data_IF_602970932881
#
_entry.id   IF_602970932881
#
_cell.length_a   1.000
_cell.length_b   1.000
_cell.length_c   1.000
_cell.angle_alpha   90.00
_cell.angle_beta   90.00
_cell.angle_gamma   90.00
#
_symmetry.space_group_name_H-M   'P 1'
#
loop_
_entity.id
_entity.type
_entity.pdbx_description
1 polymer ?
#
# COMPACT_ATOMS: atom_id res chain seq x y z
N UNK A 1 11.04 -0.48 24.26
CA UNK A 1 10.16 -1.55 23.84
C UNK A 1 11.06 -2.73 24.28
N UNK A 2 10.43 -3.89 24.68
CA UNK A 2 10.49 -4.80 25.15
C UNK A 2 10.00 -6.25 24.06
N UNK A 3 10.39 -6.99 23.77
CA UNK A 3 9.73 -8.29 23.20
C UNK A 3 9.86 -9.05 24.31
N UNK A 4 8.58 -9.80 24.80
CA UNK A 4 9.28 -10.76 25.93
C UNK A 4 7.96 -11.71 25.91
N UNK A 5 8.51 -13.61 25.34
CA UNK A 5 7.81 -14.67 25.44
C UNK A 5 6.99 -14.30 24.26
N UNK A 6 7.00 -13.41 22.88
CA UNK A 6 6.31 -13.14 22.15
C UNK A 6 5.36 -12.21 21.93
N UNK A 7 5.31 -11.02 22.95
CA UNK A 7 4.60 -10.33 23.11
C UNK A 7 5.36 -8.65 23.26
N UNK A 8 4.58 -7.99 22.80
CA UNK A 8 5.55 -6.58 22.79
C UNK A 8 5.13 -6.07 23.93
N UNK A 9 5.84 -5.41 24.51
CA UNK A 9 5.82 -4.39 25.90
C UNK A 9 6.19 -2.97 25.49
N UNK A 10 5.21 -2.13 25.50
CA UNK A 10 5.39 -0.61 25.34
C UNK A 10 5.12 0.00 26.33
N UNK A 11 6.29 0.78 27.08
CA UNK A 11 6.70 1.43 28.41
C UNK A 11 5.62 2.72 28.41
N UNK A 12 5.02 3.35 29.18
CA UNK A 12 4.25 3.89 28.96
C UNK A 12 4.54 5.33 29.92
N UNK A 13 5.84 5.21 30.15
CA UNK A 13 6.38 6.70 30.92
C UNK A 13 6.26 5.97 32.75
N UNK A 14 6.87 7.08 33.45
CA UNK A 14 6.91 6.28 34.64
C UNK A 14 5.81 6.01 35.65
N UNK A 15 5.72 5.14 36.27
CA UNK A 15 4.98 4.96 37.21
C UNK A 15 3.22 4.43 36.64
N UNK A 16 3.41 4.27 35.00
CA UNK A 16 1.79 3.88 34.23
C UNK A 16 2.26 2.35 34.17
N UNK A 17 1.50 1.39 34.25
CA UNK A 17 1.69 0.31 33.24
C UNK A 17 2.08 -0.31 31.87
N UNK A 18 2.82 -0.93 31.70
CA UNK A 18 3.53 -0.97 30.52
C UNK A 18 2.01 -1.37 29.16
N UNK A 19 1.87 -0.75 28.01
CA UNK A 19 0.88 -1.71 27.47
C UNK A 19 1.56 -3.08 26.60
N UNK A 20 1.04 -4.66 26.88
CA UNK A 20 1.25 -5.43 26.39
C UNK A 20 0.43 -5.78 25.27
N UNK A 21 0.89 -6.18 24.24
CA UNK A 21 0.44 -6.81 23.05
C UNK A 21 0.53 -8.34 22.46
N UNK A 22 -0.21 -9.15 22.42
CA UNK A 22 -0.26 -10.58 22.23
C UNK A 22 0.38 -10.16 20.93
N UNK A 23 1.69 -10.22 20.27
CA UNK A 23 1.67 -10.04 18.99
C UNK A 23 2.86 -10.43 18.64
N UNK A 24 3.30 -11.36 17.84
CA UNK A 24 5.01 -11.80 17.82
C UNK A 24 5.27 -11.28 16.60
N UNK A 25 5.99 -9.79 17.01
CA UNK A 25 7.03 -9.31 16.07
C UNK A 25 8.20 -9.90 15.71
N UNK A 26 8.83 -10.05 14.38
CA UNK A 26 10.50 -10.32 13.99
C UNK A 26 11.01 -10.00 15.13
N UNK A 27 12.44 -10.19 14.92
CA UNK A 27 13.44 -9.43 15.64
C UNK A 27 13.13 -7.91 15.45
N UNK A 28 13.33 -7.05 15.80
CA UNK A 28 12.98 -6.13 15.51
C UNK A 28 14.20 -5.00 16.08
N UNK A 29 14.83 -4.39 15.44
CA UNK A 29 16.10 -3.78 15.02
C UNK A 29 14.88 -2.50 15.12
N UNK A 30 14.38 -1.39 15.66
CA UNK A 30 13.71 -0.51 14.93
C UNK A 30 12.99 0.07 16.79
N UNK A 31 12.31 1.09 16.43
CA UNK A 31 11.29 1.44 17.36
C UNK A 31 9.73 1.31 16.75
N UNK A 32 8.98 1.51 17.88
CA UNK A 32 7.32 1.13 17.76
C UNK A 32 6.81 2.23 18.07
N UNK A 33 5.90 2.75 17.12
CA UNK A 33 4.87 3.76 17.74
C UNK A 33 3.17 3.20 17.49
N UNK A 34 2.54 3.78 18.76
CA UNK A 34 1.44 3.47 18.62
C UNK A 34 0.06 4.43 17.93
N UNK A 35 -0.27 4.45 16.58
CA UNK A 35 -0.88 5.70 16.21
C UNK A 35 -2.53 5.51 16.40
N UNK A 36 -3.61 6.52 16.77
CA UNK A 36 -4.91 6.74 16.21
C UNK A 36 -4.76 7.16 14.73
N UNK A 37 -5.11 6.18 13.61
CA UNK A 37 -5.50 6.60 12.44
C UNK A 37 -6.71 5.87 12.26
N UNK A 38 -7.80 6.54 12.48
CA UNK A 38 -9.16 5.97 12.29
C UNK A 38 -9.12 4.74 12.92
N UNK A 39 -8.91 4.11 14.08
CA UNK A 39 -8.22 2.99 14.78
C UNK A 39 -6.88 2.52 15.51
N UNK A 40 -6.79 1.68 16.28
CA UNK A 40 -5.19 2.12 16.86
C UNK A 40 -4.22 0.70 15.60
N UNK A 41 -3.24 1.37 15.44
CA UNK A 41 -2.04 0.68 14.61
C UNK A 41 -1.21 0.82 15.16
N UNK A 42 -0.16 -0.14 15.37
CA UNK A 42 0.86 -0.49 15.82
C UNK A 42 1.84 0.15 14.70
N UNK A 43 2.24 1.05 14.09
CA UNK A 43 3.80 1.15 13.41
C UNK A 43 5.10 0.58 14.07
N UNK A 44 5.48 -0.06 13.55
CA UNK A 44 7.08 -0.62 13.57
C UNK A 44 8.09 -0.41 12.53
N UNK A 45 9.38 0.11 12.89
CA UNK A 45 9.97 0.51 11.81
C UNK A 45 10.76 -0.48 12.45
N UNK A 46 11.26 -1.11 10.70
CA UNK A 46 12.32 -2.42 10.70
C UNK A 46 13.87 -2.03 9.54
N UNK A 47 14.57 -2.47 10.21
CA UNK A 47 15.84 -2.25 9.44
C UNK A 47 15.71 -3.43 7.95
N UNK A 48 15.79 -2.78 7.45
CA UNK A 48 15.21 -3.70 5.90
C UNK A 48 16.96 -4.10 4.73
N UNK A 49 17.39 -4.56 4.51
CA UNK A 49 19.09 -4.96 4.00
C UNK A 49 18.39 -3.97 2.49
N UNK A 50 19.10 -3.07 2.00
CA UNK A 50 19.44 -2.15 0.99
C UNK A 50 18.71 -3.40 -0.04
N UNK A 51 18.72 -2.68 -1.11
CA UNK A 51 18.20 -3.56 -2.06
C UNK A 51 19.17 -3.66 -2.81
N UNK A 52 19.93 -4.75 -3.79
CA UNK A 52 20.92 -4.73 -4.51
C UNK A 52 20.73 -3.66 -5.81
N UNK A 53 21.67 -3.24 -6.15
CA UNK A 53 21.91 -2.29 -7.54
C UNK A 53 21.23 -3.30 -8.67
N UNK A 54 20.40 -2.04 -9.62
CA UNK A 54 19.15 -2.74 -10.26
C UNK A 54 20.85 -3.39 -11.36
N UNK A 55 20.46 -4.10 -11.96
CA UNK A 55 21.56 -5.06 -12.92
C UNK A 55 21.30 -3.66 -14.37
N UNK A 56 22.34 -3.54 -14.84
CA UNK A 56 22.67 -2.44 -16.27
C UNK A 56 23.11 -1.12 -15.96
N UNK A 57 23.81 -0.75 -17.10
CA UNK A 57 24.01 1.02 -16.50
C UNK A 57 22.66 1.69 -17.57
N UNK A 58 21.70 1.45 -17.54
CA UNK A 58 20.53 2.36 -17.98
C UNK A 58 19.97 2.60 -16.53
N UNK A 59 20.29 4.23 -16.66
CA UNK A 59 19.88 5.33 -15.71
C UNK A 59 18.15 5.33 -16.21
N UNK A 60 17.41 5.55 -15.07
CA UNK A 60 16.31 5.86 -14.91
C UNK A 60 15.39 6.92 -14.29
N UNK A 61 15.04 7.84 -14.61
CA UNK A 61 14.73 9.35 -13.58
C UNK A 61 12.78 8.89 -13.58
N UNK A 62 11.85 8.70 -12.48
CA UNK A 62 11.09 8.29 -12.28
C UNK A 62 10.28 9.96 -11.21
N UNK A 63 9.32 10.19 -11.56
CA UNK A 63 8.58 10.96 -10.97
C UNK A 63 6.78 10.25 -10.68
N UNK A 64 6.90 10.61 -8.66
CA UNK A 64 5.62 10.12 -8.40
C UNK A 64 4.87 10.87 -8.55
N UNK A 65 3.38 10.63 -8.75
CA UNK A 65 2.66 11.69 -8.67
C UNK A 65 1.45 11.10 -8.57
N UNK A 66 -0.07 12.30 -7.65
CA UNK A 66 -1.13 11.34 -7.44
C UNK A 66 -2.16 11.30 -8.87
N UNK A 67 -1.58 11.74 -10.11
CA UNK A 67 -2.34 11.47 -11.45
C UNK A 67 -1.63 10.36 -11.99
N UNK A 68 -0.15 10.82 -12.12
CA UNK A 68 0.72 9.48 -12.93
C UNK A 68 1.48 8.72 -11.60
N UNK A 69 0.73 7.66 -10.97
CA UNK A 69 1.17 7.06 -10.20
C UNK A 69 3.09 6.71 -9.66
N UNK A 70 3.25 6.54 -11.40
CA UNK A 70 4.96 6.91 -11.95
C UNK A 70 4.82 7.29 -13.16
N UNK A 71 5.93 8.17 -13.38
CA UNK A 71 6.60 8.44 -14.85
C UNK A 71 7.73 8.44 -14.91
N UNK A 72 8.35 7.21 -15.28
CA UNK A 72 9.78 6.50 -15.69
C UNK A 72 10.20 7.04 -17.33
N UNK A 73 11.37 7.57 -17.44
CA UNK A 73 11.85 7.72 -18.57
C UNK A 73 13.56 7.62 -18.49
N UNK A 74 14.06 6.64 -19.52
CA UNK A 74 15.31 5.93 -19.07
C UNK A 74 16.28 7.03 -20.00
N UNK A 75 17.40 6.88 -19.98
CA UNK A 75 18.96 7.34 -20.75
C UNK A 75 18.58 7.02 -22.16
N UNK A 76 17.86 5.57 -22.92
CA UNK A 76 17.75 5.30 -23.80
C UNK A 76 16.41 5.57 -24.67
N UNK A 77 16.04 6.59 -24.01
CA UNK A 77 14.98 7.43 -24.80
C UNK A 77 13.29 6.51 -24.82
N UNK A 78 13.16 5.66 -23.63
CA UNK A 78 12.00 4.67 -23.15
C UNK A 78 11.50 5.85 -22.21
N UNK A 79 10.47 5.55 -22.22
CA UNK A 79 9.09 6.31 -21.17
C UNK A 79 8.28 5.16 -20.61
N UNK A 80 7.99 5.47 -19.52
CA UNK A 80 6.37 4.39 -18.61
C UNK A 80 5.98 5.16 -18.20
N UNK A 81 4.59 5.32 -18.55
CA UNK A 81 3.68 6.22 -17.79
C UNK A 81 2.71 5.22 -17.01
N UNK A 82 2.32 4.87 -15.38
CA UNK A 82 1.29 4.40 -14.67
C UNK A 82 0.10 5.22 -14.45
N UNK A 83 -0.49 4.88 -15.22
CA UNK A 83 -1.48 6.36 -14.67
C UNK A 83 -2.36 5.44 -13.17
N UNK A 84 -2.94 5.80 -11.92
CA UNK A 84 -3.98 5.48 -11.16
C UNK A 84 -5.26 5.70 -11.42
N UNK A 85 -5.63 5.31 -12.42
CA UNK A 85 -6.99 6.28 -12.71
C UNK A 85 -8.04 5.13 -11.77
N UNK A 86 -7.83 4.02 -11.28
CA UNK A 86 -8.45 3.40 -10.29
C UNK A 86 -8.74 3.84 -8.80
N UNK A 87 -7.39 4.27 -8.56
CA UNK A 87 -6.91 4.73 -6.89
C UNK A 87 -7.71 5.83 -7.04
N UNK A 88 -7.93 6.67 -8.00
CA UNK A 88 -8.47 8.30 -8.29
C UNK A 88 -9.81 8.19 -7.81
N UNK A 89 -10.68 6.86 -8.61
CA UNK A 89 -12.23 6.89 -8.67
C UNK A 89 -12.67 6.66 -7.65
N UNK A 90 -11.36 5.79 -6.50
CA UNK A 90 -11.88 5.16 -5.28
C UNK A 90 -11.50 5.92 -4.37
N UNK A 91 -10.56 7.56 -4.52
CA UNK A 91 -10.81 8.12 -3.54
C UNK A 91 -11.66 9.29 -3.64
N UNK A 92 -12.20 9.58 -5.36
CA UNK A 92 -13.22 10.38 -5.67
C UNK A 92 -14.59 9.51 -4.75
N UNK A 93 -15.01 8.27 -4.85
CA UNK A 93 -15.97 7.54 -4.43
C UNK A 93 -15.95 7.96 -2.70
N UNK A 94 -15.22 7.84 -2.17
CA UNK A 94 -14.48 7.93 -0.70
C UNK A 94 -15.08 9.17 -0.25
N UNK A 95 -14.23 10.59 -1.09
CA UNK A 95 -14.75 11.84 -0.76
C UNK A 95 -16.39 12.37 -0.96
N UNK A 96 -17.36 11.53 -1.94
CA UNK A 96 -17.77 11.88 -2.16
C UNK A 96 -19.10 11.45 -1.13
N UNK A 97 -18.61 10.26 -0.02
CA UNK A 97 -19.27 9.87 1.32
C UNK A 97 -18.79 10.45 2.31
N UNK A 98 -17.51 11.03 2.53
CA UNK A 98 -17.22 11.71 3.46
C UNK A 98 -17.54 13.08 3.72
N UNK A 99 -18.26 13.76 2.37
CA UNK A 99 -19.18 15.01 2.14
C UNK A 99 -20.69 14.90 2.68
N UNK A 100 -20.95 13.82 2.59
CA UNK A 100 -22.25 13.01 2.77
C UNK A 100 -21.95 13.01 4.11
N UNK A 101 -21.60 12.14 4.86
CA UNK A 101 -21.85 11.96 6.26
C UNK A 101 -21.37 13.61 7.16
N UNK A 102 -20.12 14.37 6.65
CA UNK A 102 -19.86 15.74 7.28
C UNK A 102 -21.37 16.33 7.76
N UNK A 103 -21.97 16.71 5.99
CA UNK A 103 -23.59 16.85 6.21
C UNK A 103 -24.27 17.11 6.88
N UNK A 104 -24.44 15.77 7.36
CA UNK A 104 -24.95 14.97 8.17
C UNK A 104 -24.79 15.03 9.54
N UNK A 105 -23.50 14.69 9.86
CA UNK A 105 -22.82 15.24 11.21
C UNK A 105 -23.33 16.50 11.94
N UNK A 106 -23.08 17.51 10.80
CA UNK A 106 -22.92 18.78 11.23
C UNK A 106 -24.29 19.38 11.45
N UNK A 107 -25.11 19.15 11.57
CA UNK A 107 -26.67 18.82 11.94
C UNK A 107 -26.74 18.51 13.48
N UNK A 108 -25.45 17.48 13.72
CA UNK A 108 -25.91 16.93 14.85
C UNK A 108 -25.26 17.50 16.05
N UNK A 109 -25.85 17.72 17.51
CA UNK A 109 -24.84 17.90 18.56
C UNK A 109 -23.31 17.12 18.66
N UNK A 110 -22.65 17.63 18.84
CA UNK A 110 -21.62 16.64 19.00
C UNK A 110 -21.32 15.66 20.25
N UNK A 111 -21.11 14.42 20.53
CA UNK A 111 -20.91 13.83 20.86
C UNK A 111 -22.35 12.92 21.49
N UNK A 112 -23.64 13.31 20.49
CA UNK A 112 -24.79 12.58 21.04
C UNK A 112 -24.45 11.41 20.41
N UNK A 113 -25.74 10.36 20.80
CA UNK A 113 -26.11 9.20 20.26
C UNK A 113 -25.83 9.09 18.40
N UNK A 114 -26.44 10.02 17.69
CA UNK A 114 -26.87 10.22 16.42
C UNK A 114 -25.13 10.38 15.89
N UNK A 115 -24.70 11.51 16.34
CA UNK A 115 -23.13 12.13 15.84
C UNK A 115 -22.30 10.81 16.33
N UNK A 116 -21.95 10.32 17.49
CA UNK A 116 -21.19 8.98 17.39
C UNK A 116 -21.82 8.17 15.99
N UNK A 117 -22.85 7.61 15.98
CA UNK A 117 -23.01 6.53 15.10
C UNK A 117 -22.41 7.18 13.30
N UNK A 118 -22.51 8.68 13.19
CA UNK A 118 -22.11 8.95 11.85
C UNK A 118 -20.48 9.29 12.04
N UNK A 119 -19.83 9.33 12.95
CA UNK A 119 -18.47 9.39 13.23
C UNK A 119 -18.15 7.83 13.19
N UNK A 120 -18.77 6.65 13.75
CA UNK A 120 -18.69 5.31 13.30
C UNK A 120 -18.52 5.38 11.82
N UNK A 121 -19.35 5.45 11.42
CA UNK A 121 -19.89 5.63 9.27
C UNK A 121 -18.38 6.35 8.92
N UNK A 122 -17.67 7.51 9.37
CA UNK A 122 -17.00 8.12 8.76
C UNK A 122 -15.51 7.52 8.52
N UNK A 123 -15.29 6.67 9.87
CA UNK A 123 -14.86 5.74 10.25
C UNK A 123 -13.96 4.37 9.50
N UNK A 124 -15.68 3.65 9.03
CA UNK A 124 -15.47 2.81 8.24
C UNK A 124 -15.31 3.27 7.06
N UNK A 125 -15.92 4.48 6.41
CA UNK A 125 -15.36 4.97 5.03
C UNK A 125 -13.74 4.92 4.65
N UNK A 126 -13.59 5.41 5.63
CA UNK A 126 -11.99 5.53 5.42
C UNK A 126 -11.36 4.52 5.53
N UNK A 127 -11.49 3.51 6.56
CA UNK A 127 -10.49 2.55 6.78
C UNK A 127 -10.69 1.46 5.35
N UNK A 128 -12.14 1.46 4.72
CA UNK A 128 -12.70 0.60 3.83
C UNK A 128 -11.69 0.96 2.16
N UNK A 129 -11.72 2.28 2.22
CA UNK A 129 -10.80 3.40 1.53
C UNK A 129 -9.10 2.65 1.48
N UNK A 130 -9.16 2.75 2.67
CA UNK A 130 -7.65 2.47 3.09
C UNK A 130 -7.01 1.19 2.41
N UNK A 131 -7.77 0.08 3.04
CA UNK A 131 -7.56 -1.13 3.14
C UNK A 131 -7.65 -1.42 1.49
N UNK A 132 -8.70 -0.85 0.63
CA UNK A 132 -8.68 -0.80 -1.02
C UNK A 132 -7.70 -0.20 -1.57
N UNK A 133 -6.69 0.75 -1.15
CA UNK A 133 -5.77 1.85 -1.90
C UNK A 133 -4.35 0.34 -1.79
N UNK A 134 -4.16 -0.04 -0.58
CA UNK A 134 -3.16 -0.85 0.12
C UNK A 134 -3.37 -2.37 -0.63
N UNK A 135 -4.64 -2.60 -1.56
CA UNK A 135 -4.96 -4.34 -1.94
C UNK A 135 -4.37 -4.41 -3.17
N UNK A 136 -2.97 -5.04 -3.34
CA UNK A 136 -2.65 -5.48 -5.11
C UNK A 136 -3.01 -5.92 -6.03
N UNK A 137 -4.53 -6.46 -5.70
CA UNK A 137 -5.42 -6.71 -6.68
C UNK A 137 -6.50 -5.12 -7.05
N UNK A 138 -6.61 -4.25 -6.17
CA UNK A 138 -7.11 -3.02 -6.42
C UNK A 138 -5.57 -2.37 -7.22
N UNK A 139 -4.72 -2.31 -7.40
CA UNK A 139 -3.42 -1.58 -7.58
C UNK A 139 -3.22 -1.98 -9.05
N UNK A 140 -2.88 -3.67 -9.40
CA UNK A 140 -2.91 -4.24 -10.39
C UNK A 140 -4.38 -4.30 -11.58
N UNK A 141 -5.49 -4.33 -11.05
CA UNK A 141 -6.66 -4.28 -12.19
C UNK A 141 -6.96 -2.85 -12.47
N UNK A 142 -6.25 -2.16 -12.33
CA UNK A 142 -6.63 -0.33 -12.51
C UNK A 142 -4.84 -0.19 -13.01
N UNK A 143 -4.15 0.07 -13.14
CA UNK A 143 -2.73 0.23 -13.49
C UNK A 143 -2.82 0.18 -14.99
N UNK A 144 -3.22 1.47 -15.62
CA UNK A 144 -3.15 1.27 -16.95
C UNK A 144 -1.42 1.99 -17.38
N UNK A 145 -1.05 0.58 -17.97
CA UNK A 145 0.50 1.54 -18.13
C UNK A 145 0.95 1.60 -19.70
N UNK A 146 1.41 2.84 -20.44
CA UNK A 146 1.31 3.40 -21.59
C UNK A 146 3.31 3.45 -22.16
N UNK A 147 3.70 2.44 -22.73
CA UNK A 147 5.42 2.65 -23.13
C UNK A 147 4.85 3.34 -24.40
N UNK A 148 6.40 4.39 -24.32
CA UNK A 148 6.52 5.42 -25.10
C UNK A 148 7.73 5.24 -25.58
N UNK A 149 8.31 4.86 -26.90
CA UNK A 149 9.93 4.82 -27.00
C UNK A 149 10.01 6.39 -28.25
N UNK A 150 11.02 6.48 -28.32
CA UNK A 150 11.65 7.30 -29.05
C UNK A 150 12.56 7.15 -30.26
N UNK A 151 12.35 7.29 -31.09
CA UNK A 151 12.58 6.45 -32.41
C UNK A 151 14.44 7.19 -32.62
N UNK A 152 15.19 6.74 -33.25
CA UNK A 152 16.97 7.10 -33.40
C UNK A 152 16.35 8.38 -34.44
N UNK A 153 16.53 9.55 -34.22
CA UNK A 153 16.69 10.34 -35.41
C UNK A 153 15.56 11.43 -35.12
N UNK A 154 14.75 10.82 -34.17
CA UNK A 154 12.94 11.61 -34.49
C UNK A 154 12.65 12.39 -33.40
N UNK A 155 12.68 13.69 -33.45
CA UNK A 155 11.55 14.68 -32.53
C UNK A 155 10.33 13.97 -31.67
N UNK A 156 9.58 12.94 -32.34
CA UNK A 156 8.48 12.20 -31.86
C UNK A 156 8.51 11.29 -31.52
N UNK A 157 7.65 11.32 -29.77
CA UNK A 157 7.21 10.16 -29.35
C UNK A 157 6.47 9.87 -29.87
N UNK A 158 6.57 8.23 -30.65
CA UNK A 158 5.34 7.47 -31.03
C UNK A 158 4.36 6.71 -30.38
N UNK A 159 3.28 6.44 -29.94
CA UNK A 159 2.11 5.69 -29.15
C UNK A 159 2.53 4.30 -29.89
N UNK A 160 2.90 3.27 -28.97
CA UNK A 160 2.72 1.99 -28.92
C UNK A 160 0.82 1.43 -28.98
N UNK A 161 0.52 1.05 -30.12
CA UNK A 161 -0.78 0.32 -29.60
C UNK A 161 -0.69 -0.58 -28.87
N UNK A 162 -1.14 0.35 -27.07
CA UNK A 162 -1.35 -0.96 -26.73
C UNK A 162 -2.12 -2.00 -26.12
N UNK A 163 -2.27 -3.18 -27.18
CA UNK A 163 -2.48 -5.12 -26.49
C UNK A 163 -1.09 -5.86 -27.01
N UNK A 164 -1.10 -5.98 -26.12
CA UNK A 164 -0.30 -7.53 -25.37
C UNK A 164 -0.96 -7.74 -23.57
N UNK A 165 -2.19 -8.47 -24.26
CA UNK A 165 -2.86 -8.97 -22.98
C UNK A 165 -1.18 -9.54 -22.07
N UNK A 166 -0.60 -8.88 -20.76
CA UNK A 166 -0.11 -9.79 -20.42
C UNK A 166 -0.25 -11.29 -19.76
N UNK A 167 -0.12 -12.41 -20.46
CA UNK A 167 -0.75 -13.53 -19.31
C UNK A 167 -0.69 -13.27 -18.17
N UNK A 168 -1.39 -13.64 -17.53
CA UNK A 168 -1.58 -13.67 -16.48
C UNK A 168 -0.67 -14.13 -15.37
N UNK A 169 0.60 -13.44 -14.66
CA UNK A 169 1.30 -14.07 -13.92
C UNK A 169 0.95 -14.93 -12.84
N UNK A 170 0.46 -16.50 -13.51
CA UNK A 170 0.36 -17.18 -12.62
C UNK A 170 1.69 -17.20 -12.16
N UNK A 171 1.56 -17.42 -10.93
CA UNK A 171 2.32 -17.70 -9.91
C UNK A 171 3.37 -19.00 -10.41
N UNK A 172 5.11 -19.20 -10.44
CA UNK A 172 5.26 -20.21 -10.86
C UNK A 172 4.98 -21.28 -9.56
N UNK A 173 4.77 -22.65 -10.58
CA UNK A 173 5.00 -23.75 -9.42
C UNK A 173 5.50 -24.04 -8.72
N UNK A 174 5.21 -24.19 -7.42
CA UNK A 174 6.39 -24.46 -6.50
C UNK A 174 7.35 -25.77 -6.42
N UNK A 175 8.56 -26.01 -6.51
CA UNK A 175 8.93 -26.98 -6.55
C UNK A 175 8.24 -27.41 -5.61
N UNK A 176 7.96 -28.85 -5.87
CA UNK A 176 7.46 -30.07 -5.06
C UNK A 176 7.95 -30.90 -4.29
N UNK A 177 8.35 -30.24 -3.35
CA UNK A 177 9.58 -31.13 -2.07
C UNK A 177 9.29 -32.76 -2.96
N UNK A 178 9.86 -33.88 -2.81
CA UNK A 178 10.13 -35.01 -3.01
C UNK A 178 9.72 -35.18 -1.68
N UNK A 179 8.56 -35.75 -1.53
CA UNK A 179 8.33 -36.45 -0.57
C UNK A 179 9.26 -37.80 -0.04
N UNK A 180 9.81 -37.84 0.35
CA UNK A 180 10.87 -39.04 1.11
C UNK A 180 10.08 -39.41 2.04
N UNK A 181 9.55 -40.98 1.56
CA UNK A 181 8.19 -41.30 2.42
C UNK A 181 8.80 -41.91 3.59
N UNK A 182 7.95 -41.67 4.46
CA UNK A 182 8.11 -42.49 5.76
C UNK A 182 6.48 -42.74 6.06
N UNK A 183 6.26 -44.41 5.68
CA UNK A 183 5.21 -44.88 6.03
C UNK A 183 5.18 -45.21 7.66
N UNK A 184 3.54 -44.94 8.29
CA UNK A 184 3.67 -45.18 9.88
C UNK A 184 3.00 -46.87 10.01
N UNK A 185 3.51 -47.40 11.02
CA UNK A 185 2.86 -48.70 11.29
C UNK A 185 1.78 -48.05 12.35
#
# INVERSE_FOLDING_TARGET
MSVEQGRVVLPMGRGRPSLVLPLALPELEGACTLVWNYGFELHVCLEVPQADPAPGSVQAIVDLGEIHLAAATTSTGVALIVTGCGIRSLKRQRNRQLRQLAKKQSRCQKHSRRWKKLQRARNKVCRRAERRVRDPLAQGHQGRHRLLRREPGGNALRRQPAWSAHPRLRPAPQPTDVWLGIRPR
#
